data_IF_248909000911
#
_entry.id   IF_248909000911
#
_cell.length_a   1.000
_cell.length_b   1.000
_cell.length_c   1.000
_cell.angle_alpha   90.00
_cell.angle_beta   90.00
_cell.angle_gamma   90.00
#
_symmetry.space_group_name_H-M   'P 1'
#
loop_
_entity.id
_entity.type
_entity.pdbx_description
1 polymer ?
#
# COMPACT_ATOMS: atom_id res chain seq x y z
N UNK A 1 30.44 -13.03 -17.78
CA UNK A 1 28.94 -13.33 -17.48
C UNK A 1 27.77 -13.39 -16.27
N UNK A 2 28.42 -13.47 -15.19
CA UNK A 2 27.85 -13.40 -14.07
C UNK A 2 27.19 -12.01 -13.60
N UNK A 3 27.89 -11.03 -13.83
CA UNK A 3 27.20 -9.82 -13.83
C UNK A 3 25.63 -9.48 -14.12
N UNK A 4 25.00 -10.28 -15.69
CA UNK A 4 24.34 -10.15 -16.33
C UNK A 4 23.19 -10.95 -15.98
N UNK A 5 23.62 -12.25 -15.18
CA UNK A 5 22.72 -13.11 -14.88
C UNK A 5 21.82 -12.68 -13.34
N UNK A 6 22.86 -11.69 -12.43
CA UNK A 6 22.28 -10.98 -11.63
C UNK A 6 21.26 -10.07 -11.87
N UNK A 7 21.94 -9.48 -12.96
CA UNK A 7 20.77 -7.70 -13.23
C UNK A 7 19.56 -8.20 -13.71
N UNK A 8 19.35 -9.54 -14.30
CA UNK A 8 17.90 -10.45 -14.74
C UNK A 8 17.20 -10.93 -13.58
N UNK A 9 18.20 -11.37 -12.87
CA UNK A 9 17.47 -12.19 -11.52
C UNK A 9 16.73 -10.44 -10.91
N UNK A 10 17.37 -9.25 -10.76
CA UNK A 10 16.90 -8.64 -9.79
C UNK A 10 15.78 -8.11 -10.76
N UNK A 11 15.55 -7.86 -11.79
CA UNK A 11 14.62 -7.66 -12.76
C UNK A 11 13.21 -8.71 -12.41
N UNK A 12 13.52 -9.51 -12.20
CA UNK A 12 12.71 -10.55 -12.49
C UNK A 12 11.99 -10.18 -11.06
N UNK A 13 12.83 -10.35 -10.28
CA UNK A 13 12.01 -10.01 -8.76
C UNK A 13 10.92 -8.96 -8.63
N UNK A 14 11.72 -7.71 -8.91
CA UNK A 14 11.04 -6.32 -8.88
C UNK A 14 9.89 -6.73 -9.84
N UNK A 15 9.66 -7.21 -10.99
CA UNK A 15 8.73 -7.62 -11.58
C UNK A 15 7.54 -8.25 -10.64
N UNK A 16 8.25 -9.37 -10.03
CA UNK A 16 6.87 -10.01 -9.28
C UNK A 16 6.71 -9.30 -8.23
N UNK A 17 7.72 -8.86 -7.25
CA UNK A 17 7.22 -7.87 -6.52
C UNK A 17 6.40 -7.14 -6.49
N UNK A 18 6.02 -6.04 -7.43
CA UNK A 18 5.44 -5.28 -8.31
C UNK A 18 4.01 -5.64 -8.26
N UNK A 19 3.99 -7.00 -9.42
CA UNK A 19 2.84 -7.24 -9.11
C UNK A 19 1.24 -8.05 -8.57
N UNK A 20 2.55 -8.61 -7.32
CA UNK A 20 2.03 -8.49 -6.02
C UNK A 20 1.57 -7.50 -5.28
N UNK A 21 2.06 -6.44 -5.29
CA UNK A 21 1.51 -5.13 -4.47
C UNK A 21 0.44 -4.83 -5.61
N UNK A 22 0.27 -4.66 -6.83
CA UNK A 22 -0.61 -4.50 -7.35
C UNK A 22 -2.18 -5.93 -6.94
N UNK A 23 -1.68 -6.72 -6.90
CA UNK A 23 -3.00 -7.78 -6.51
C UNK A 23 -3.38 -7.10 -5.26
N UNK A 24 -2.18 -7.02 -4.09
CA UNK A 24 -2.69 -6.69 -2.39
C UNK A 24 -3.16 -5.34 -2.30
N UNK A 25 -3.16 -4.67 -3.77
CA UNK A 25 -4.00 -2.97 -3.54
C UNK A 25 -5.46 -3.60 -3.96
N UNK A 26 -5.60 -3.87 -5.71
CA UNK A 26 -7.13 -4.55 -6.12
C UNK A 26 -7.40 -5.24 -4.65
N UNK A 27 -7.45 -6.00 -3.97
CA UNK A 27 -7.60 -6.71 -2.66
C UNK A 27 -8.19 -5.71 -1.92
N UNK A 28 -7.45 -5.04 -1.26
CA UNK A 28 -7.23 -4.00 -0.34
C UNK A 28 -8.72 -2.96 -0.52
N UNK A 29 -8.65 -2.65 -1.90
CA UNK A 29 -9.94 -2.06 -2.28
C UNK A 29 -11.29 -2.90 -1.64
N UNK A 30 -11.48 -3.86 -1.37
CA UNK A 30 -12.00 -4.23 -0.55
C UNK A 30 -12.29 -3.94 1.07
N UNK A 31 -12.63 -2.90 1.38
CA UNK A 31 -12.52 -2.36 2.71
C UNK A 31 -12.69 -3.07 3.90
N UNK A 32 -13.93 -3.73 3.89
CA UNK A 32 -14.44 -4.36 4.49
C UNK A 32 -13.65 -5.74 5.25
N UNK A 33 -12.82 -5.93 4.27
CA UNK A 33 -12.05 -7.50 4.48
C UNK A 33 -10.67 -7.08 5.94
N UNK A 34 -10.16 -5.27 6.14
CA UNK A 34 -9.62 -5.02 6.69
C UNK A 34 -9.77 -4.02 7.60
N UNK A 35 -10.45 -2.81 7.20
CA UNK A 35 -11.05 -2.19 7.59
C UNK A 35 -10.95 -2.18 9.26
N UNK A 36 -12.20 -3.30 9.83
CA UNK A 36 -11.81 -3.30 11.58
C UNK A 36 -10.53 -3.64 11.94
N UNK A 37 -9.59 -4.57 11.85
CA UNK A 37 -8.19 -4.37 11.78
C UNK A 37 -7.73 -3.33 11.80
N UNK A 38 -7.61 -2.43 10.53
CA UNK A 38 -7.05 -1.08 10.24
C UNK A 38 -6.94 -0.11 11.87
N UNK A 39 -8.74 -0.14 11.99
CA UNK A 39 -9.32 0.41 13.31
C UNK A 39 -8.92 0.08 14.47
N UNK A 40 -8.77 -1.16 14.44
CA UNK A 40 -7.75 -1.44 15.92
C UNK A 40 -6.87 -0.87 16.53
N UNK A 41 -6.23 -1.21 14.90
CA UNK A 41 -4.20 -0.09 15.01
C UNK A 41 -4.62 1.01 15.45
N UNK A 42 -5.40 1.59 15.12
CA UNK A 42 -5.55 2.93 14.99
C UNK A 42 -6.48 3.20 16.43
N UNK A 43 -7.39 3.22 16.43
CA UNK A 43 -7.93 3.34 18.22
C UNK A 43 -6.82 3.84 19.30
N UNK A 44 -5.84 3.02 19.48
CA UNK A 44 -5.03 3.78 20.29
C UNK A 44 -4.36 4.91 20.26
N UNK A 45 -4.13 5.52 18.90
CA UNK A 45 -3.65 6.53 18.49
C UNK A 45 -4.87 7.74 18.63
N UNK A 46 -6.03 7.39 17.69
CA UNK A 46 -6.85 7.83 18.01
C UNK A 46 -7.82 8.83 19.79
N UNK A 47 -7.33 7.76 20.53
CA UNK A 47 -8.14 8.24 21.68
C UNK A 47 -7.37 8.96 22.79
N UNK A 48 -5.44 9.10 22.12
CA UNK A 48 -4.56 9.74 22.76
C UNK A 48 -4.48 11.13 22.01
N UNK A 49 -4.82 11.56 20.98
CA UNK A 49 -4.81 12.86 20.24
C UNK A 49 -5.97 13.34 20.09
N UNK A 50 -6.41 14.41 20.93
CA UNK A 50 -7.71 15.08 20.63
C UNK A 50 -7.14 15.94 18.95
N UNK A 51 -5.82 16.31 18.27
CA UNK A 51 -5.76 16.72 16.71
C UNK A 51 -6.47 15.76 15.91
N UNK A 52 -6.35 14.48 16.20
CA UNK A 52 -7.35 13.37 15.11
C UNK A 52 -8.50 13.23 15.33
N UNK A 53 -9.45 13.74 16.00
CA UNK A 53 -11.22 14.08 16.13
C UNK A 53 -11.07 15.67 15.17
N UNK A 54 -10.50 15.99 14.96
CA UNK A 54 -10.40 17.43 14.62
C UNK A 54 -10.49 17.05 12.86
N UNK A 55 -9.38 16.27 12.96
CA UNK A 55 -9.13 15.86 11.33
C UNK A 55 -10.24 15.11 10.70
N UNK A 56 -10.88 13.92 11.60
CA UNK A 56 -12.66 13.37 10.96
C UNK A 56 -13.73 14.23 11.10
N UNK A 57 -13.51 15.29 11.68
CA UNK A 57 -14.74 16.32 11.55
C UNK A 57 -14.23 17.16 10.11
N UNK A 58 -13.30 16.82 9.71
CA UNK A 58 -13.34 17.68 8.52
C UNK A 58 -13.07 16.72 7.32
N UNK A 59 -12.85 15.66 7.69
CA UNK A 59 -12.30 14.39 6.59
C UNK A 59 -13.40 13.04 6.93
N UNK A 60 -14.28 12.91 7.14
CA UNK A 60 -15.31 11.61 7.45
C UNK A 60 -14.74 10.33 7.12
N UNK A 61 -14.29 10.05 6.42
CA UNK A 61 -13.35 9.04 5.70
C UNK A 61 -12.02 8.84 6.12
N UNK A 62 -11.94 8.21 7.32
CA UNK A 62 -10.27 7.79 8.10
C UNK A 62 -9.63 8.00 6.84
N UNK A 63 -8.49 8.11 7.48
CA UNK A 63 -7.44 8.80 5.88
C UNK A 63 -6.79 6.73 5.40
N UNK A 64 -6.90 5.85 5.52
CA UNK A 64 -6.35 4.73 4.37
C UNK A 64 -7.12 4.38 3.82
N UNK A 65 -8.88 4.30 3.77
CA UNK A 65 -9.48 3.39 2.87
C UNK A 65 -9.47 3.49 1.22
N UNK A 66 -9.25 4.96 1.09
CA UNK A 66 -8.61 5.07 -0.56
C UNK A 66 -7.18 4.82 -1.01
N UNK A 67 -6.69 5.33 0.12
CA UNK A 67 -4.94 5.94 -0.07
C UNK A 67 -4.38 4.40 0.10
N UNK A 68 -4.60 3.66 0.82
CA UNK A 68 -3.88 2.37 1.06
C UNK A 68 -3.76 1.30 -0.42
N UNK A 69 -4.81 1.18 -0.81
CA UNK A 69 -5.10 0.48 -2.16
C UNK A 69 -4.75 1.03 -3.21
N UNK A 70 -4.34 2.29 -3.38
CA UNK A 70 -3.76 2.95 -3.79
C UNK A 70 -2.29 2.86 -4.59
N UNK A 71 -1.83 3.37 -2.93
CA UNK A 71 -0.14 3.36 -2.96
C UNK A 71 0.18 2.17 -3.24
N UNK A 72 -0.65 1.14 -2.68
CA UNK A 72 0.27 -0.34 -3.24
C UNK A 72 0.12 -0.92 -4.66
N UNK A 73 -0.79 -0.44 -5.47
CA UNK A 73 -1.29 -0.04 -6.70
C UNK A 73 -0.06 0.92 -7.76
N UNK A 74 0.36 1.94 -7.30
CA UNK A 74 0.84 2.81 -7.61
C UNK A 74 2.28 2.46 -7.36
N UNK A 75 2.98 1.92 -6.14
CA UNK A 75 4.39 0.87 -5.70
C UNK A 75 4.38 -0.03 -6.54
N UNK A 76 3.72 -0.99 -6.40
CA UNK A 76 3.71 -1.57 -7.53
C UNK A 76 3.69 -1.73 -9.29
N UNK A 77 2.99 -0.37 -9.64
CA UNK A 77 3.52 0.00 -10.84
C UNK A 77 4.57 0.53 -11.09
N UNK A 78 5.37 1.43 -9.96
CA UNK A 78 6.59 1.92 -10.00
C UNK A 78 7.89 0.87 -10.29
N UNK A 79 7.79 -0.05 -9.34
CA UNK A 79 8.70 -1.00 -9.46
C UNK A 79 8.73 -2.05 -10.91
N UNK A 80 7.27 -2.29 -11.56
CA UNK A 80 7.68 -2.85 -12.80
C UNK A 80 7.98 -2.08 -14.04
N UNK A 81 7.73 -1.07 -13.64
CA UNK A 81 8.29 -0.10 -14.74
C UNK A 81 9.71 0.60 -14.70
N UNK A 82 9.67 0.71 -13.21
CA UNK A 82 11.59 0.85 -13.14
C UNK A 82 12.39 -0.05 -13.26
N UNK A 83 11.46 -1.37 -13.32
CA UNK A 83 12.74 -2.57 -13.23
C UNK A 83 12.70 -2.97 -15.21
N UNK A 84 11.69 -2.10 -16.05
CA UNK A 84 12.05 -2.31 -17.21
C UNK A 84 12.47 -1.59 -18.07
N UNK A 85 13.05 -0.09 -17.50
CA UNK A 85 13.92 1.03 -17.87
C UNK A 85 15.62 0.77 -17.67
#
# INVERSE_FOLDING_TARGET
MQAKSSALMHTVLMRWIGKTLILLGLIASIGSLWSETAWALYAPIYQYHEIMRLVEGLVPYYPFVPYLPMFLIAAGAYLIAKSSA
#
